data_IF_754404022935
#
_entry.id   IF_754404022935
#
_cell.length_a   1.000
_cell.length_b   1.000
_cell.length_c   1.000
_cell.angle_alpha   90.00
_cell.angle_beta   90.00
_cell.angle_gamma   90.00
#
_symmetry.space_group_name_H-M   'P 1'
#
loop_
_entity.id
_entity.type
_entity.pdbx_description
1 polymer ?
#
# COMPACT_ATOMS: atom_id res chain seq x y z
N UNK A 1 -18.39 4.35 -3.15
CA UNK A 1 -16.90 3.52 -3.21
C UNK A 1 -17.30 2.23 -3.84
N UNK A 2 -16.39 1.67 -4.58
CA UNK A 2 -16.85 0.55 -6.05
C UNK A 2 -15.62 -0.26 -5.33
N UNK A 3 -15.82 -1.91 -5.70
CA UNK A 3 -15.04 -2.80 -5.67
C UNK A 3 -14.50 -3.16 -7.23
N UNK A 4 -13.16 -2.82 -7.68
CA UNK A 4 -13.48 -3.66 -9.01
C UNK A 4 -12.35 -4.58 -9.27
N UNK A 5 -12.27 -5.35 -10.27
CA UNK A 5 -11.84 -6.53 -10.60
C UNK A 5 -10.44 -5.95 -11.74
N UNK A 6 -9.10 -5.94 -11.37
CA UNK A 6 -8.14 -5.67 -12.49
C UNK A 6 -7.15 -6.49 -12.35
N UNK A 7 -6.15 -6.93 -13.50
CA UNK A 7 -5.31 -7.41 -13.45
C UNK A 7 -4.07 -6.40 -14.24
N UNK A 8 -2.93 -6.75 -13.54
CA UNK A 8 -1.43 -6.29 -14.39
C UNK A 8 -0.32 -7.16 -14.50
N UNK A 9 -0.17 -7.37 -15.75
CA UNK A 9 1.01 -7.73 -16.40
C UNK A 9 0.30 -9.29 -16.58
N UNK A 10 -1.18 -9.29 -16.80
CA UNK A 10 -1.32 -10.59 -16.55
C UNK A 10 -1.71 -11.79 -15.81
N UNK A 11 -1.86 -10.81 -14.34
CA UNK A 11 -1.62 -11.49 -12.86
C UNK A 11 -2.59 -10.41 -12.25
N UNK A 12 -3.18 -10.75 -11.22
CA UNK A 12 -3.69 -10.61 -10.03
C UNK A 12 -3.11 -9.64 -8.84
N UNK A 13 -1.93 -9.49 -8.74
CA UNK A 13 -1.17 -8.98 -7.85
C UNK A 13 -0.61 -7.27 -8.43
N UNK A 14 -1.80 -6.65 -8.25
CA UNK A 14 -1.33 -5.35 -8.97
C UNK A 14 -0.70 -4.76 -7.74
N UNK A 15 -0.64 -4.72 -6.52
CA UNK A 15 -0.48 -3.67 -5.40
C UNK A 15 1.52 -4.24 -5.65
N UNK A 16 1.81 -4.86 -6.20
CA UNK A 16 3.07 -4.98 -6.21
C UNK A 16 3.89 -4.28 -6.88
N UNK A 17 2.90 -4.03 -8.04
CA UNK A 17 3.84 -2.98 -8.99
C UNK A 17 3.12 -1.09 -8.68
N UNK A 18 2.05 -1.54 -8.20
CA UNK A 18 1.42 -0.08 -8.03
C UNK A 18 1.05 0.47 -7.19
N UNK A 19 1.39 1.64 -6.50
CA UNK A 19 1.10 2.45 -5.39
C UNK A 19 0.07 3.64 -5.82
N UNK A 20 -0.62 4.06 -4.49
CA UNK A 20 -2.22 4.40 -4.99
C UNK A 20 -1.83 5.42 -3.60
N UNK A 21 -2.52 6.68 -3.22
CA UNK A 21 -3.30 7.53 -2.07
C UNK A 21 -4.27 8.13 -3.15
N UNK A 22 -4.63 9.04 -2.49
CA UNK A 22 -6.14 9.59 -2.76
C UNK A 22 -6.12 10.79 -4.26
N UNK A 23 -4.69 10.87 -4.39
CA UNK A 23 -4.32 11.92 -5.44
C UNK A 23 -3.80 11.56 -6.61
N UNK A 24 -3.11 10.74 -6.73
CA UNK A 24 -2.11 9.85 -7.50
C UNK A 24 -1.70 8.61 -7.12
N UNK A 25 -1.19 8.13 -8.60
CA UNK A 25 -1.52 6.64 -8.58
C UNK A 25 0.44 6.17 -9.25
N UNK A 26 1.01 5.75 -8.76
CA UNK A 26 2.37 5.55 -9.09
C UNK A 26 2.80 3.80 -10.24
N UNK A 27 3.00 4.19 -11.50
CA UNK A 27 2.65 3.18 -12.00
C UNK A 27 4.03 2.86 -12.90
N UNK A 28 4.31 1.94 -13.25
CA UNK A 28 5.65 1.74 -14.10
C UNK A 28 6.11 2.15 -15.02
N UNK A 29 7.16 2.64 -15.32
CA UNK A 29 7.27 2.79 -16.70
C UNK A 29 7.07 1.99 -18.01
N UNK A 30 6.03 2.41 -19.18
CA UNK A 30 5.82 1.62 -19.87
C UNK A 30 4.31 0.81 -19.73
N UNK A 31 3.93 1.07 -18.62
CA UNK A 31 2.79 0.79 -18.56
C UNK A 31 1.49 0.93 -19.28
N UNK A 32 0.64 0.22 -20.12
CA UNK A 32 -0.07 -0.28 -21.00
C UNK A 32 -1.12 1.48 -20.52
N UNK A 33 -1.08 2.15 -21.67
CA UNK A 33 -1.61 3.47 -21.35
C UNK A 33 -3.28 3.62 -21.24
N UNK A 34 -4.07 2.84 -21.71
CA UNK A 34 -5.92 2.43 -21.57
C UNK A 34 -5.49 1.78 -20.38
N UNK A 35 -4.80 1.35 -19.78
CA UNK A 35 -4.78 0.41 -18.23
C UNK A 35 -4.52 1.66 -17.04
N UNK A 36 -3.77 2.26 -17.71
CA UNK A 36 -3.41 3.46 -16.60
C UNK A 36 -4.64 4.72 -16.58
N UNK A 37 -5.24 4.49 -17.76
CA UNK A 37 -6.69 5.65 -17.95
C UNK A 37 -7.57 4.69 -17.07
N UNK A 38 -8.23 3.59 -17.43
CA UNK A 38 -8.64 2.83 -16.00
C UNK A 38 -8.75 2.90 -15.05
N UNK A 39 -7.33 2.77 -14.74
CA UNK A 39 -7.28 3.21 -12.80
C UNK A 39 -7.50 4.47 -12.68
N UNK A 40 -6.98 5.97 -13.30
CA UNK A 40 -7.38 6.86 -13.18
C UNK A 40 -8.62 7.31 -12.85
N UNK A 41 -9.68 6.20 -13.82
CA UNK A 41 -11.07 6.64 -14.23
C UNK A 41 -11.81 6.04 -12.56
N UNK A 42 -11.35 4.82 -12.60
CA UNK A 42 -11.79 3.95 -11.18
C UNK A 42 -11.40 4.06 -9.37
N UNK A 43 -10.30 4.96 -9.50
CA UNK A 43 -9.80 4.98 -8.74
C UNK A 43 -10.01 6.62 -7.84
N UNK A 44 -10.41 7.78 -8.78
CA UNK A 44 -10.15 9.46 -9.17
C UNK A 44 -9.21 9.77 -8.65
N UNK A 45 -8.30 9.46 -9.83
CA UNK A 45 -6.87 9.85 -9.30
C UNK A 45 -6.12 10.28 -10.64
N UNK A 46 -4.87 11.29 -10.79
CA UNK A 46 -4.09 11.12 -11.17
C UNK A 46 -2.82 9.96 -11.78
N UNK A 47 -2.29 9.52 -12.75
CA UNK A 47 -1.34 8.71 -13.58
C UNK A 47 0.25 9.10 -13.19
N UNK A 48 0.79 8.85 -12.60
CA UNK A 48 2.25 8.97 -13.07
C UNK A 48 3.14 7.92 -12.94
N UNK A 49 3.82 7.79 -14.38
CA UNK A 49 4.55 6.65 -15.08
C UNK A 49 6.22 7.40 -14.16
N UNK A 50 6.52 6.04 -13.47
CA UNK A 50 7.91 5.69 -12.83
C UNK A 50 8.35 4.63 -13.02
N UNK A 51 9.52 4.79 -12.19
CA UNK A 51 10.14 3.96 -11.77
C UNK A 51 11.20 3.40 -10.19
N UNK A 52 10.95 3.10 -10.05
CA UNK A 52 12.00 2.77 -8.93
C UNK A 52 12.79 2.01 -8.60
N UNK A 53 14.54 2.60 -8.36
CA UNK A 53 15.41 1.14 -8.30
C UNK A 53 15.39 0.95 -10.10
N UNK A 54 15.19 1.76 -11.02
CA UNK A 54 15.28 0.86 -12.24
C UNK A 54 14.46 -0.55 -12.72
N UNK A 55 13.02 -0.57 -11.51
CA UNK A 55 12.38 -1.65 -11.39
C UNK A 55 10.55 -1.26 -12.11
N UNK A 56 9.57 -2.41 -12.14
CA UNK A 56 8.58 -2.34 -12.28
C UNK A 56 7.89 -2.45 -10.51
N UNK A 57 8.67 -2.58 -9.98
CA UNK A 57 8.11 -3.09 -8.71
C UNK A 57 7.63 -2.10 -7.60
N UNK A 58 6.79 -1.09 -7.96
CA UNK A 58 6.80 0.14 -7.72
C UNK A 58 5.95 0.00 -6.20
N UNK A 59 5.02 -0.52 -6.12
CA UNK A 59 4.28 -0.89 -4.71
C UNK A 59 5.04 -1.62 -3.77
N UNK A 60 5.86 -3.05 -4.20
CA UNK A 60 6.78 -3.22 -3.37
C UNK A 60 8.22 -2.65 -3.18
N UNK A 61 8.52 -1.69 -3.62
CA UNK A 61 9.64 -0.35 -3.18
C UNK A 61 8.98 0.41 -2.53
N UNK A 62 7.69 1.21 -2.74
CA UNK A 62 7.51 2.51 -2.22
C UNK A 62 6.54 2.03 -1.00
N UNK A 63 6.21 3.32 -0.28
CA UNK A 63 5.01 3.60 0.78
C UNK A 63 4.47 5.22 0.57
N UNK A 64 3.52 5.11 -0.19
CA UNK A 64 2.34 6.63 -0.10
C UNK A 64 1.80 6.43 0.40
N UNK A 65 0.81 7.69 1.22
CA UNK A 65 -0.47 8.44 1.81
C UNK A 65 -0.28 9.41 1.45
N UNK A 66 -1.11 10.59 1.38
CA UNK A 66 -1.65 12.23 1.01
C UNK A 66 -0.86 12.53 1.52
N UNK A 67 0.33 12.50 2.31
CA UNK A 67 1.16 13.36 2.90
C UNK A 67 2.69 13.48 1.96
N UNK A 68 3.04 11.96 1.94
CA UNK A 68 4.40 11.71 1.59
C UNK A 68 4.26 10.43 1.05
N UNK A 69 5.87 10.15 0.24
CA UNK A 69 6.21 9.32 -0.40
C UNK A 69 7.65 8.46 0.08
N UNK A 70 7.59 7.66 0.32
CA UNK A 70 8.89 6.82 1.06
C UNK A 70 9.53 5.86 -0.08
N UNK A 71 10.44 6.52 -0.57
CA UNK A 71 11.77 5.52 -1.72
C UNK A 71 12.77 4.18 -0.36
N UNK A 72 13.06 3.71 -1.33
CA UNK A 72 14.60 2.69 -0.63
C UNK A 72 15.66 3.43 -1.11
N UNK A 73 17.16 3.33 -0.38
CA UNK A 73 18.17 3.67 -0.94
C UNK A 73 18.54 3.29 -1.98
N UNK A 74 17.62 2.60 -2.55
CA UNK A 74 18.64 1.80 -4.11
C UNK A 74 17.77 2.65 -5.06
N UNK A 75 16.91 3.31 -5.13
CA UNK A 75 15.88 4.26 -5.91
C UNK A 75 17.37 5.34 -6.29
N UNK A 76 17.16 5.37 -7.93
CA UNK A 76 18.01 6.17 -8.20
C UNK A 76 17.78 7.69 -7.77
N UNK A 77 18.39 8.96 -8.16
CA UNK A 77 18.36 9.99 -7.49
C UNK A 77 17.69 11.35 -8.96
N UNK A 78 17.33 10.08 -9.67
CA UNK A 78 16.54 11.02 -10.50
C UNK A 78 15.05 10.75 -10.44
N UNK A 79 14.57 9.54 -9.92
CA UNK A 79 13.46 9.26 -9.82
C UNK A 79 13.10 9.62 -8.86
N UNK A 80 14.01 10.35 -7.55
CA UNK A 80 13.35 10.95 -6.08
C UNK A 80 13.52 12.45 -6.88
N UNK A 81 13.98 12.86 -7.90
CA UNK A 81 14.04 14.10 -8.16
C UNK A 81 12.17 14.34 -8.90
N UNK A 82 12.18 13.66 -9.76
CA UNK A 82 11.18 13.60 -10.80
C UNK A 82 9.73 13.50 -9.60
N UNK A 83 9.45 12.47 -8.62
CA UNK A 83 8.52 12.46 -7.82
C UNK A 83 8.02 13.75 -6.85
N UNK A 84 9.62 14.51 -6.58
CA UNK A 84 9.80 15.72 -5.84
C UNK A 84 9.01 16.82 -6.58
N UNK A 85 9.51 17.01 -8.33
CA UNK A 85 8.80 18.04 -8.65
C UNK A 85 7.26 17.65 -9.09
N UNK A 86 7.27 16.68 -9.41
CA UNK A 86 5.64 16.90 -10.25
C UNK A 86 4.71 16.34 -9.20
N UNK A 87 5.04 15.98 -7.67
CA UNK A 87 3.99 15.81 -6.72
C UNK A 87 4.28 17.28 -5.70
N UNK A 88 3.28 17.40 -4.57
CA UNK A 88 3.31 18.09 -3.83
C UNK A 88 3.45 17.28 -2.35
N UNK A 89 4.06 16.34 -2.08
CA UNK A 89 4.08 15.77 -1.35
C UNK A 89 5.40 15.53 -0.89
N UNK A 90 5.61 15.04 0.44
CA UNK A 90 6.86 15.43 0.72
C UNK A 90 7.66 13.49 0.92
N UNK A 91 8.58 14.07 -0.45
CA UNK A 91 9.71 12.74 -0.49
C UNK A 91 10.65 12.11 0.23
N UNK A 92 10.98 11.46 0.82
CA UNK A 92 12.04 10.85 1.46
C UNK A 92 12.66 9.64 1.17
N UNK A 93 13.98 9.32 1.17
CA UNK A 93 14.64 8.20 1.50
C UNK A 93 14.55 7.81 2.68
N UNK A 94 14.17 6.13 2.93
CA UNK A 94 14.45 5.66 4.31
C UNK A 94 16.03 4.37 3.75
N UNK A 95 16.67 5.13 4.79
CA UNK A 95 18.16 4.63 5.08
C UNK A 95 18.43 3.26 5.86
N UNK A 96 17.26 2.67 5.35
CA UNK A 96 17.71 0.74 5.70
C UNK A 96 18.02 -0.23 5.01
N UNK A 97 18.26 -1.62 5.61
CA UNK A 97 18.48 -2.50 4.74
C UNK A 97 17.84 -3.61 3.82
N UNK A 98 16.72 -3.14 4.53
CA UNK A 98 15.29 -2.98 3.59
C UNK A 98 14.65 -2.22 2.62
N UNK A 99 15.15 -2.83 1.62
CA UNK A 99 14.92 -2.10 -0.40
C UNK A 99 13.25 -2.25 -0.58
N UNK A 100 12.34 -3.67 -0.01
CA UNK A 100 10.77 -3.40 -0.54
C UNK A 100 10.39 -3.09 1.03
N UNK A 101 10.25 -1.60 0.80
CA UNK A 101 9.39 -0.82 1.95
C UNK A 101 8.04 -1.14 1.84
N UNK A 102 7.47 -1.21 0.93
CA UNK A 102 5.92 -1.79 0.85
C UNK A 102 5.52 -3.31 1.59
N UNK A 103 6.61 -3.94 1.53
CA UNK A 103 6.47 -4.97 2.41
C UNK A 103 6.25 -5.02 3.32
N UNK A 104 7.26 -4.22 4.38
CA UNK A 104 7.60 -3.61 5.78
C UNK A 104 6.52 -2.87 6.26
N UNK A 105 5.88 -2.25 5.50
CA UNK A 105 5.40 -1.12 6.05
C UNK A 105 3.69 -0.95 5.42
N UNK A 106 2.82 -0.82 6.16
CA UNK A 106 1.44 -0.51 5.86
C UNK A 106 1.20 1.05 6.82
N UNK A 107 0.60 1.84 5.98
CA UNK A 107 0.03 2.71 6.39
C UNK A 107 -0.96 4.08 5.41
N UNK A 108 -1.93 4.77 6.36
CA UNK A 108 -2.96 5.51 6.30
C UNK A 108 -2.54 6.97 6.49
N UNK A 109 -3.34 7.89 6.25
CA UNK A 109 -2.94 9.34 6.78
C UNK A 109 -3.10 9.92 8.35
N UNK A 110 -3.67 8.69 9.33
CA UNK A 110 -3.95 8.12 10.23
C UNK A 110 -2.59 8.00 11.11
N UNK A 111 -2.01 6.69 10.62
CA UNK A 111 -0.87 5.90 11.11
C UNK A 111 -0.48 5.04 10.43
N UNK A 112 0.70 4.25 10.92
CA UNK A 112 1.76 3.07 10.08
C UNK A 112 1.97 2.16 11.31
N UNK A 113 1.41 1.14 10.81
CA UNK A 113 2.33 -0.63 11.64
C UNK A 113 3.33 -0.76 10.28
N UNK A 114 4.49 -1.06 11.06
CA UNK A 114 5.79 -1.34 10.57
C UNK A 114 6.65 -2.39 11.31
N UNK A 115 6.91 -3.35 10.59
CA UNK A 115 7.69 -4.39 10.89
C UNK A 115 8.34 -4.07 11.71
N UNK A 116 8.82 -5.27 12.63
CA UNK A 116 9.19 -5.35 14.16
C UNK A 116 11.16 -5.50 13.83
N UNK A 117 11.34 -5.48 12.68
CA UNK A 117 12.91 -5.34 12.14
C UNK A 117 13.32 -4.29 11.96
N UNK A 118 12.42 -3.08 11.55
CA UNK A 118 12.88 -1.85 11.37
C UNK A 118 13.52 -1.02 12.69
N UNK A 119 14.45 -0.20 12.73
CA UNK A 119 14.96 0.45 13.58
C UNK A 119 14.12 1.60 14.28
N UNK A 120 14.53 2.35 15.55
CA UNK A 120 13.71 3.55 16.13
C UNK A 120 13.67 4.74 15.13
N UNK A 121 14.94 4.95 14.48
CA UNK A 121 15.67 5.72 13.49
C UNK A 121 14.85 5.63 12.15
N UNK A 122 14.22 4.18 11.53
CA UNK A 122 13.63 4.36 10.81
C UNK A 122 12.42 4.53 11.04
N UNK A 123 11.87 4.25 11.97
CA UNK A 123 10.41 4.96 12.01
C UNK A 123 10.14 6.29 13.11
N UNK A 124 10.85 6.30 12.70
CA UNK A 124 11.41 8.67 12.80
C UNK A 124 11.18 8.93 11.09
N UNK A 125 12.10 8.71 10.56
CA UNK A 125 12.05 8.97 9.20
C UNK A 125 10.84 8.72 8.41
N UNK A 126 10.19 7.16 8.57
CA UNK A 126 8.72 7.06 8.38
C UNK A 126 7.75 8.10 8.90
N UNK A 127 7.82 8.21 10.48
CA UNK A 127 6.56 9.46 10.66
C UNK A 127 6.64 10.36 10.31
N UNK A 128 7.91 11.15 10.19
CA UNK A 128 8.28 12.21 9.30
C UNK A 128 7.76 12.56 7.70
N UNK A 129 8.08 11.60 6.75
CA UNK A 129 7.95 11.61 5.63
C UNK A 129 6.26 11.20 5.96
N UNK A 130 5.84 10.64 6.46
CA UNK A 130 4.41 10.42 5.93
C UNK A 130 3.51 11.44 6.87
N UNK A 131 4.21 11.92 8.02
CA UNK A 131 3.02 13.02 9.08
C UNK A 131 2.17 12.31 9.83
N UNK A 132 2.73 11.08 10.54
CA UNK A 132 1.73 9.89 11.23
C UNK A 132 2.79 9.36 12.33
N UNK A 133 2.05 9.00 13.53
CA UNK A 133 2.21 8.01 14.59
C UNK A 133 2.97 6.57 13.85
N UNK A 134 3.61 5.89 14.50
CA UNK A 134 4.37 4.99 14.21
C UNK A 134 4.45 3.65 14.83
N UNK A 135 3.74 2.52 14.80
CA UNK A 135 4.68 1.88 15.55
C UNK A 135 5.00 0.03 15.25
N UNK A 136 5.79 -0.49 15.61
CA UNK A 136 6.00 -1.90 15.16
C UNK A 136 5.08 -2.54 15.67
N UNK A 137 5.18 -3.63 15.28
CA UNK A 137 4.23 -5.15 15.10
C UNK A 137 4.50 -6.58 14.06
N UNK A 138 4.28 -7.19 14.56
CA UNK A 138 4.27 -9.04 14.10
C UNK A 138 3.38 -9.02 13.96
N UNK A 139 2.72 -9.05 12.73
CA UNK A 139 0.98 -9.81 12.35
C UNK A 139 1.19 -11.15 11.97
N UNK A 140 0.53 -12.31 12.64
CA UNK A 140 0.05 -13.51 12.43
C UNK A 140 1.39 -13.92 11.94
N UNK A 141 2.51 -14.18 12.57
CA UNK A 141 4.16 -14.29 13.18
C UNK A 141 4.62 -13.77 11.92
N UNK A 142 4.31 -13.29 10.87
CA UNK A 142 4.82 -12.55 9.76
C UNK A 142 5.75 -11.07 10.34
N UNK A 143 7.14 -11.04 10.44
CA UNK A 143 7.66 -9.42 10.04
C UNK A 143 7.68 -8.41 9.55
N UNK A 144 6.81 -9.06 7.63
CA UNK A 144 6.50 -8.64 6.95
C UNK A 144 5.16 -7.87 6.74
N UNK A 145 4.97 -6.77 7.72
CA UNK A 145 3.51 -6.06 8.37
C UNK A 145 2.66 -5.46 6.90
N UNK A 146 3.49 -4.95 6.37
CA UNK A 146 3.39 -4.65 4.66
C UNK A 146 2.43 -5.18 4.03
N UNK A 147 2.97 -6.46 3.78
CA UNK A 147 2.40 -7.59 3.10
C UNK A 147 0.89 -7.89 3.67
N UNK A 148 0.89 -8.13 4.89
CA UNK A 148 -0.09 -8.67 5.55
C UNK A 148 -0.85 -8.12 6.00
N UNK A 149 -0.96 -6.63 5.82
CA UNK A 149 -2.26 -5.45 6.42
C UNK A 149 -2.05 -4.75 5.09
N UNK A 150 -3.29 -3.91 5.26
CA UNK A 150 -3.12 -2.58 3.57
C UNK A 150 -4.76 -1.90 4.26
N UNK A 151 -4.50 -0.57 4.20
CA UNK A 151 -5.62 0.23 5.07
C UNK A 151 -5.72 1.23 3.63
N UNK A 152 -6.57 2.05 3.72
CA UNK A 152 -6.71 3.41 3.44
C UNK A 152 -7.79 3.80 4.59
N UNK A 153 -8.45 5.38 4.66
CA UNK A 153 -8.29 5.95 5.71
C UNK A 153 -10.07 5.49 6.18
N UNK A 154 -10.43 4.59 5.38
CA UNK A 154 -11.98 4.12 5.67
C UNK A 154 -11.97 2.78 6.01
N UNK A 155 -10.98 1.75 6.52
CA UNK A 155 -10.66 0.76 6.69
C UNK A 155 -9.39 -0.23 6.28
N UNK A 156 -9.40 -1.42 6.80
CA UNK A 156 -8.42 -2.28 6.45
C UNK A 156 -8.64 -3.89 6.61
N UNK A 157 -7.99 -4.31 5.69
CA UNK A 157 -7.64 -5.37 5.78
C UNK A 157 -6.27 -6.04 6.20
N UNK A 158 -6.35 -7.16 6.74
CA UNK A 158 -5.58 -7.67 7.91
C UNK A 158 -5.33 -9.59 7.52
N UNK A 159 -4.32 -10.00 7.60
CA UNK A 159 -3.79 -11.39 7.29
C UNK A 159 -4.60 -12.14 8.14
N UNK A 160 -5.78 -13.12 7.30
CA UNK A 160 -6.81 -13.95 8.34
C UNK A 160 -6.03 -14.96 9.32
N UNK A 161 -5.10 -14.92 9.73
CA UNK A 161 -4.49 -15.57 11.07
C UNK A 161 -4.06 -14.35 12.02
N UNK A 162 -4.12 -13.10 11.88
CA UNK A 162 -4.38 -12.32 12.58
C UNK A 162 -4.84 -12.62 14.27
N UNK A 163 -4.30 -12.32 15.62
CA UNK A 163 -5.06 -12.38 16.87
C UNK A 163 -5.71 -11.10 16.97
N UNK A 164 -6.97 -11.10 17.76
CA UNK A 164 -7.67 -9.91 18.41
C UNK A 164 -6.83 -8.92 19.00
N UNK A 165 -5.66 -9.48 19.61
CA UNK A 165 -4.48 -8.00 19.82
C UNK A 165 -3.70 -7.75 18.82
N UNK A 166 -3.82 -8.11 17.58
CA UNK A 166 -2.76 -7.76 16.69
C UNK A 166 -4.07 -6.79 15.83
N UNK A 167 -5.39 -7.57 15.68
CA UNK A 167 -6.55 -6.71 14.80
C UNK A 167 -6.76 -5.34 15.59
N UNK A 168 -6.92 -5.50 16.85
CA UNK A 168 -7.05 -4.34 17.85
C UNK A 168 -6.35 -3.28 17.51
N UNK A 169 -4.72 -3.95 18.10
CA UNK A 169 -3.77 -2.70 17.74
C UNK A 169 -3.39 -1.83 16.23
N UNK A 170 -3.51 -2.25 15.04
CA UNK A 170 -4.13 -2.44 13.64
C UNK A 170 -4.79 -0.97 13.71
N UNK A 171 -6.33 -1.40 14.07
CA UNK A 171 -7.23 -0.52 14.42
C UNK A 171 -7.03 0.93 14.95
N UNK A 172 -6.47 0.58 16.04
CA UNK A 172 -6.19 2.42 16.70
C UNK A 172 -5.02 2.97 16.40
N UNK A 173 -4.44 2.46 15.60
CA UNK A 173 -3.14 2.97 14.75
C UNK A 173 -3.27 3.47 14.03
N UNK A 174 -4.46 3.16 13.25
CA UNK A 174 -5.33 3.17 11.65
C UNK A 174 -6.18 3.90 11.40
N UNK A 175 -7.00 3.83 13.08
CA UNK A 175 -7.98 4.78 12.99
C UNK A 175 -9.08 4.39 11.95
N UNK A 176 -9.29 3.02 11.82
CA UNK A 176 -10.29 2.73 10.77
C UNK A 176 -10.73 1.06 11.61
N UNK A 177 -12.03 0.71 10.86
CA UNK A 177 -11.59 -0.78 11.26
C UNK A 177 -11.03 -1.86 10.52
N UNK A 178 -10.73 -2.74 11.33
CA UNK A 178 -9.46 -3.62 10.50
C UNK A 178 -10.34 -5.30 10.61
N UNK A 179 -10.48 -5.52 9.42
CA UNK A 179 -11.33 -7.55 9.51
C UNK A 179 -10.31 -7.93 9.32
N UNK A 180 -10.08 -9.28 9.17
CA UNK A 180 -9.33 -10.52 8.82
C UNK A 180 -10.03 -10.77 7.53
N UNK A 181 -8.85 -10.75 6.14
CA UNK A 181 -9.05 -11.46 4.67
C UNK A 181 -8.58 -12.00 3.96
N UNK A 182 -8.25 -12.85 3.37
CA UNK A 182 -7.69 -13.05 2.09
C UNK A 182 -7.94 -12.03 0.74
N UNK A 183 -7.07 -12.43 -0.18
CA UNK A 183 -7.18 -12.06 -1.26
C UNK A 183 -6.97 -12.53 -2.23
N UNK A 184 -7.20 -12.63 -3.95
CA UNK A 184 -7.44 -13.66 -4.80
C UNK A 184 -7.23 -15.34 -4.68
N UNK A 185 -8.36 -15.63 -4.33
CA UNK A 185 -8.63 -16.68 -3.92
C UNK A 185 -7.80 -17.80 -2.69
N UNK A 186 -7.73 -17.43 -1.17
CA UNK A 186 -7.02 -17.74 -0.26
C UNK A 186 -5.95 -17.06 -0.16
N UNK A 187 -5.32 -16.45 -1.16
CA UNK A 187 -3.97 -15.82 -0.65
C UNK A 187 -4.29 -14.64 0.36
N UNK A 188 -3.09 -15.02 1.96
CA UNK A 188 -2.96 -13.94 3.19
C UNK A 188 -2.46 -12.75 2.72
N UNK A 189 -1.57 -12.49 1.69
CA UNK A 189 -0.87 -11.96 1.10
C UNK A 189 -1.40 -10.57 0.57
N UNK A 190 -2.31 -9.63 1.98
CA UNK A 190 -3.91 -9.10 1.18
C UNK A 190 -2.65 -7.83 0.38
N UNK A 191 -1.81 -7.15 0.52
CA UNK A 191 -1.97 -5.69 -0.32
C UNK A 191 -1.12 -6.45 -1.58
N UNK A 192 -0.82 -7.57 -1.60
CA UNK A 192 -0.03 -8.00 -2.94
C UNK A 192 -1.35 -7.70 -4.01
N UNK A 193 -2.60 -8.03 -3.61
CA UNK A 193 -3.26 -7.93 -4.69
C UNK A 193 -4.48 -6.83 -4.46
N UNK A 194 -4.27 -6.20 -3.57
CA UNK A 194 -5.27 -4.89 -3.49
C UNK A 194 -4.66 -3.36 -3.45
N UNK A 195 -5.03 -2.52 -4.71
CA UNK A 195 -5.21 -1.04 -4.42
C UNK A 195 -6.19 -0.76 -4.04
N UNK A 196 -6.28 0.32 -3.11
CA UNK A 196 -7.12 1.19 -2.11
C UNK A 196 -7.00 2.12 -1.77
N UNK A 197 -7.72 3.41 -2.13
CA UNK A 197 -8.15 4.96 -2.03
C UNK A 197 -9.46 5.00 -0.99
N UNK A 198 -9.29 6.10 -0.65
CA UNK A 198 -10.66 6.51 -0.36
C UNK A 198 -11.76 6.69 -1.34
N UNK A 199 -11.81 6.63 -2.58
CA UNK A 199 -12.67 6.66 -3.74
C UNK A 199 -13.33 5.29 -4.20
N UNK A 200 -12.50 4.04 -4.38
CA UNK A 200 -12.39 3.28 -4.67
C UNK A 200 -10.67 1.96 -4.39
N UNK A 201 -11.81 0.40 -4.24
CA UNK A 201 -10.87 -0.68 -4.71
C UNK A 201 -10.82 -1.30 -5.42
N UNK A 202 -9.62 -1.68 -5.55
CA UNK A 202 -9.31 -2.35 -6.97
C UNK A 202 -8.39 -3.60 -6.38
N UNK A 203 -8.86 -4.53 -7.53
CA UNK A 203 -8.44 -6.31 -6.61
C UNK A 203 -8.13 -6.85 -7.58
N UNK A 204 -6.85 -7.93 -7.62
CA UNK A 204 -7.14 -8.70 -8.67
C UNK A 204 -7.98 -9.66 -8.86
N UNK A 205 -7.75 -10.20 -10.15
CA UNK A 205 -9.23 -10.92 -11.06
C UNK A 205 -9.51 -12.30 -9.92
N UNK A 206 -8.54 -12.81 -9.68
CA UNK A 206 -8.83 -14.25 -8.85
C UNK A 206 -9.43 -14.08 -7.29
N UNK A 207 -10.23 -12.54 -6.90
CA UNK A 207 -10.71 -12.37 -5.89
C UNK A 207 -11.54 -12.82 -5.78
N UNK A 208 -12.27 -14.10 -4.79
CA UNK A 208 -13.61 -14.74 -4.63
C UNK A 208 -14.55 -13.87 -4.60
N UNK A 209 -16.10 -14.19 -4.56
CA UNK A 209 -17.41 -13.62 -4.12
C UNK A 209 -17.05 -13.48 -2.46
N UNK A 210 -16.99 -14.28 -1.39
CA UNK A 210 -16.69 -13.90 -0.43
C UNK A 210 -15.29 -13.02 0.13
N UNK A 211 -14.22 -13.16 -0.68
CA UNK A 211 -13.20 -11.86 -0.16
C UNK A 211 -14.09 -10.58 -0.58
N UNK A 212 -14.55 -10.58 -1.81
CA UNK A 212 -15.42 -9.02 -2.11
C UNK A 212 -16.33 -8.49 -0.84
N UNK A 213 -17.02 -9.62 -0.64
CA UNK A 213 -18.10 -9.43 0.54
C UNK A 213 -17.39 -8.73 1.67
N UNK A 214 -16.06 -9.41 2.27
CA UNK A 214 -15.50 -8.96 3.57
C UNK A 214 -15.10 -7.53 3.09
N UNK A 215 -14.52 -7.82 2.45
CA UNK A 215 -13.69 -5.98 1.63
C UNK A 215 -14.94 -5.19 1.91
N UNK A 216 -16.14 -5.24 0.51
CA UNK A 216 -17.40 -4.37 0.81
C UNK A 216 -17.60 -4.13 2.33
N UNK A 217 -18.05 -4.99 3.21
CA UNK A 217 -18.02 -4.79 4.83
C UNK A 217 -17.10 -3.78 5.70
N UNK A 218 -15.47 -3.71 5.26
CA UNK A 218 -14.21 -3.02 5.64
C UNK A 218 -14.53 -1.68 5.00
N UNK A 219 -14.33 -1.51 3.76
CA UNK A 219 -14.16 -0.54 3.40
C UNK A 219 -15.53 0.72 2.44
N UNK A 220 -16.51 -0.16 2.76
CA UNK A 220 -18.02 0.97 2.02
C UNK A 220 -18.76 0.51 3.23
N UNK A 221 -18.98 0.70 4.23
CA UNK A 221 -19.91 0.76 5.87
C UNK A 221 -19.54 1.75 6.55
#
# INVERSE_FOLDING_TARGET
>A
MDIIKFDVYRGPNLGVYISVNDKIGLVPMGFAETKSDKLAEYLDIEILHTAIANTRLIGALSVINNKGILLPTTAYQNEYDYLKEVTDLEVGVLDTKFNALGNVICANDKGAVVSPLLSKEDCKTISNVLGVEVIQKKIAGSNLSGVVLIANNSGAVIHPGADEGEIKTASNILGVNVEPSSINNGIPYVSSGILANDHCIVVGSLTSGPEIMNLTRVFLN
#
